data_IF_862154926622
#
_entry.id   IF_862154926622
#
_cell.length_a   1.000
_cell.length_b   1.000
_cell.length_c   1.000
_cell.angle_alpha   90.00
_cell.angle_beta   90.00
_cell.angle_gamma   90.00
#
_symmetry.space_group_name_H-M   'P 1'
#
loop_
_entity.id
_entity.type
_entity.pdbx_description
1 polymer ?
#
# COMPACT_ATOMS: atom_id res chain seq x y z
N UNK A 1 -18.26 7.32 10.35
CA UNK A 1 -16.29 6.69 10.86
C UNK A 1 -16.41 7.32 11.97
N UNK A 2 -15.90 6.69 13.67
CA UNK A 2 -15.49 7.18 14.09
C UNK A 2 -14.06 8.07 14.01
N UNK A 3 -13.89 9.31 14.55
CA UNK A 3 -12.78 9.62 14.38
C UNK A 3 -11.78 9.35 14.98
N UNK A 4 -10.35 8.85 15.30
CA UNK A 4 -9.47 8.53 15.95
C UNK A 4 -9.02 9.49 16.71
N UNK A 5 -8.54 9.37 18.02
CA UNK A 5 -8.57 10.42 18.81
C UNK A 5 -7.29 11.00 18.83
N UNK A 6 -6.68 10.78 18.08
CA UNK A 6 -5.32 11.22 17.05
C UNK A 6 -5.88 12.16 16.32
N UNK A 7 -6.86 11.76 15.53
CA UNK A 7 -7.65 12.90 14.69
C UNK A 7 -8.39 14.22 15.19
N UNK A 8 -8.68 13.92 16.23
CA UNK A 8 -9.44 15.04 16.99
C UNK A 8 -8.91 15.87 17.56
N UNK A 9 -6.99 15.75 17.82
CA UNK A 9 -6.47 16.10 18.46
C UNK A 9 -5.47 17.09 16.79
N UNK A 10 -5.48 16.82 16.34
CA UNK A 10 -4.85 17.81 14.91
C UNK A 10 -5.60 18.22 14.71
N UNK A 11 -7.08 18.29 14.50
CA UNK A 11 -8.31 18.94 14.00
C UNK A 11 -8.32 20.08 15.19
N UNK A 12 -7.64 20.25 16.07
CA UNK A 12 -7.96 21.41 17.29
C UNK A 12 -6.77 21.97 17.64
N UNK A 13 -5.79 22.13 16.88
CA UNK A 13 -4.65 22.72 16.73
C UNK A 13 -4.40 23.82 15.23
N UNK A 14 -5.05 25.14 15.36
CA UNK A 14 -5.06 25.63 13.76
C UNK A 14 -3.62 25.73 13.56
N UNK A 15 -3.76 24.80 12.51
CA UNK A 15 -2.44 25.25 11.52
C UNK A 15 -2.11 26.39 10.78
N UNK A 16 -1.04 27.27 11.22
CA UNK A 16 -0.70 28.40 10.54
C UNK A 16 -0.27 28.45 9.20
N UNK A 17 0.91 27.41 9.60
CA UNK A 17 1.61 27.53 7.75
C UNK A 17 0.68 26.35 6.88
N UNK A 18 0.57 26.94 5.71
CA UNK A 18 -0.08 26.79 4.51
C UNK A 18 0.37 24.99 3.95
N UNK A 19 1.89 24.89 4.53
CA UNK A 19 1.93 23.89 3.08
C UNK A 19 1.92 22.81 4.42
N UNK A 20 1.81 22.41 5.89
CA UNK A 20 1.92 21.48 6.59
C UNK A 20 0.62 21.37 6.83
N UNK A 21 -0.87 22.19 6.22
CA UNK A 21 -2.19 22.26 5.99
C UNK A 21 -2.53 21.32 5.15
N UNK A 22 -2.03 21.94 3.84
CA UNK A 22 -2.05 21.05 2.83
C UNK A 22 -1.41 19.24 2.41
N UNK A 23 -0.42 19.26 3.46
CA UNK A 23 0.04 18.34 3.70
C UNK A 23 -0.81 17.20 4.41
N UNK A 24 -1.08 17.53 5.46
CA UNK A 24 -2.07 17.00 6.31
C UNK A 24 -3.57 16.33 5.46
N UNK A 25 -3.78 17.33 4.68
CA UNK A 25 -5.46 16.51 4.14
C UNK A 25 -4.81 15.85 3.04
N UNK A 26 -3.90 16.12 2.60
CA UNK A 26 -3.28 15.42 1.13
C UNK A 26 -3.04 13.69 1.81
N UNK A 27 -2.32 13.96 2.72
CA UNK A 27 -1.71 12.42 3.45
C UNK A 27 -3.18 11.49 4.48
N UNK A 28 -3.77 11.95 4.80
CA UNK A 28 -5.75 11.90 5.13
C UNK A 28 -6.23 11.31 3.93
N UNK A 29 -5.90 12.08 3.19
CA UNK A 29 -7.02 11.48 1.65
C UNK A 29 -5.91 10.37 1.02
N UNK A 30 -4.60 10.43 1.23
CA UNK A 30 -4.13 9.25 0.09
C UNK A 30 -3.21 7.95 0.91
N UNK A 31 -3.55 8.26 2.65
CA UNK A 31 -3.77 6.59 3.33
C UNK A 31 -5.26 6.25 2.71
N UNK A 32 -5.96 6.88 3.02
CA UNK A 32 -8.06 6.01 2.78
C UNK A 32 -7.67 5.65 1.46
N UNK A 33 -7.32 6.14 -0.05
CA UNK A 33 -6.91 5.75 -1.03
C UNK A 33 -6.00 3.98 -1.16
N UNK A 34 -4.85 4.25 -0.45
CA UNK A 34 -3.83 3.38 -0.49
C UNK A 34 -4.54 2.23 0.50
N UNK A 35 -5.41 2.51 1.18
CA UNK A 35 -5.84 1.69 2.38
C UNK A 35 -6.77 0.91 1.86
N UNK A 36 -7.63 1.34 0.94
CA UNK A 36 -8.46 0.55 0.15
C UNK A 36 -7.56 0.13 -1.36
N UNK A 37 -6.87 0.43 -1.78
CA UNK A 37 -6.66 -0.28 -2.72
C UNK A 37 -5.70 -1.52 -2.58
N UNK A 38 -5.04 -1.44 -1.17
CA UNK A 38 -4.19 -2.73 -0.48
C UNK A 38 -5.07 -3.77 -0.59
N UNK A 39 -6.59 -3.65 0.14
CA UNK A 39 -7.40 -3.98 0.66
C UNK A 39 -8.06 -5.20 -1.09
N UNK A 40 -8.09 -3.87 -2.15
CA UNK A 40 -8.35 -4.72 -3.55
C UNK A 40 -7.41 -5.53 -4.11
N UNK A 41 -6.08 -5.06 -3.92
CA UNK A 41 -4.77 -5.58 -4.29
C UNK A 41 -4.79 -7.38 -3.57
N UNK A 42 -4.84 -7.37 -2.52
CA UNK A 42 -5.31 -8.69 -1.45
C UNK A 42 -6.04 -9.49 -1.83
N UNK A 43 -7.59 -8.80 -2.79
CA UNK A 43 -8.50 -9.58 -2.65
C UNK A 43 -8.33 -10.37 -3.75
N UNK A 44 -7.39 -9.80 -4.96
CA UNK A 44 -7.18 -10.17 -6.64
C UNK A 44 -6.34 -11.41 -6.50
N UNK A 45 -4.68 -11.65 -5.41
CA UNK A 45 -3.81 -11.81 -5.17
C UNK A 45 -4.71 -13.39 -4.47
N UNK A 46 -5.87 -13.43 -3.43
CA UNK A 46 -6.47 -14.44 -3.41
C UNK A 46 -7.34 -15.06 -4.13
N UNK A 47 -7.91 -14.29 -5.37
CA UNK A 47 -8.54 -14.80 -6.47
C UNK A 47 -7.87 -15.68 -7.65
N UNK A 48 -6.58 -14.82 -7.68
CA UNK A 48 -5.40 -16.05 -8.19
C UNK A 48 -5.32 -17.24 -7.66
N UNK A 49 -5.35 -17.54 -6.61
CA UNK A 49 -5.00 -18.54 -5.80
C UNK A 49 -5.84 -19.52 -5.78
N UNK A 50 -7.41 -19.23 -5.69
CA UNK A 50 -8.53 -19.69 -5.66
C UNK A 50 -8.40 -20.30 -7.02
N UNK A 51 -8.44 -19.68 -8.48
CA UNK A 51 -8.40 -20.14 -9.83
C UNK A 51 -7.26 -20.95 -10.12
N UNK A 52 -5.79 -21.31 -9.59
CA UNK A 52 -5.05 -22.14 -9.12
C UNK A 52 -5.65 -23.52 -8.79
N UNK A 53 -6.19 -23.16 -7.67
CA UNK A 53 -6.82 -24.34 -6.77
C UNK A 53 -7.82 -24.61 -7.78
N UNK A 54 -8.92 -24.00 -8.59
CA UNK A 54 -9.65 -24.83 -9.62
C UNK A 54 -8.93 -25.26 -10.54
N UNK A 55 -8.15 -25.06 -11.28
CA UNK A 55 -7.36 -25.61 -12.00
C UNK A 55 -6.43 -26.73 -11.59
N UNK A 56 -6.09 -27.38 -10.44
CA UNK A 56 -6.01 -28.64 -10.32
C UNK A 56 -6.77 -29.38 -9.78
N UNK A 57 -8.21 -29.22 -9.09
CA UNK A 57 -9.60 -29.83 -9.33
C UNK A 57 -9.62 -30.52 -10.65
N UNK A 58 -9.98 -29.30 -11.58
CA UNK A 58 -10.03 -29.81 -13.07
C UNK A 58 -8.97 -30.87 -13.22
N UNK A 59 -8.09 -30.87 -13.15
CA UNK A 59 -6.70 -31.76 -13.85
C UNK A 59 -7.08 -33.00 -12.93
N UNK A 60 -7.36 -32.98 -11.89
CA UNK A 60 -7.65 -34.16 -10.96
C UNK A 60 -8.94 -34.97 -11.55
N UNK A 61 -9.82 -34.34 -11.59
CA UNK A 61 -11.22 -34.87 -12.51
C UNK A 61 -10.65 -35.67 -13.69
N UNK A 62 -10.65 -34.80 -14.92
CA UNK A 62 -10.15 -35.07 -15.75
C UNK A 62 -9.13 -36.41 -15.85
N UNK A 63 -7.95 -36.44 -15.00
CA UNK A 63 -7.45 -37.48 -14.65
C UNK A 63 -8.29 -38.93 -14.43
N UNK A 64 -9.33 -38.54 -13.39
CA UNK A 64 -10.37 -39.89 -12.80
C UNK A 64 -11.41 -40.30 -13.69
N UNK A 65 -11.55 -39.61 -14.67
CA UNK A 65 -12.15 -40.09 -16.19
C UNK A 65 -11.86 -40.66 -17.01
N UNK A 66 -10.42 -39.88 -16.93
CA UNK A 66 -9.42 -40.96 -18.26
C UNK A 66 -8.86 -41.93 -17.63
N UNK A 67 -8.93 -42.22 -16.43
CA UNK A 67 -8.68 -43.78 -15.72
C UNK A 67 -9.77 -44.53 -15.65
N UNK A 68 -10.95 -44.53 -15.90
CA UNK A 68 -12.08 -45.14 -16.36
C UNK A 68 -12.59 -44.74 -17.90
N UNK A 69 -11.81 -44.08 -18.79
CA UNK A 69 -12.09 -44.48 -20.22
C UNK A 69 -10.95 -44.98 -21.04
N UNK A 70 -11.78 -45.72 -21.77
CA UNK A 70 -10.78 -46.45 -22.99
C UNK A 70 -10.93 -46.64 -24.26
N UNK A 71 -11.94 -44.95 -24.47
CA UNK A 71 -12.05 -44.80 -25.87
C UNK A 71 -11.36 -43.60 -26.42
N UNK A 72 -11.33 -43.48 -27.61
CA UNK A 72 -10.14 -42.32 -28.25
C UNK A 72 -10.57 -41.03 -27.79
N UNK A 73 -11.51 -41.00 -26.71
CA UNK A 73 -11.30 -39.65 -26.09
C UNK A 73 -10.30 -39.10 -24.85
N UNK A 74 -9.43 -40.86 -24.92
CA UNK A 74 -9.09 -40.39 -22.88
C UNK A 74 -7.23 -39.59 -23.60
N UNK A 75 -7.08 -39.81 -24.50
CA UNK A 75 -6.42 -39.18 -24.94
C UNK A 75 -6.29 -37.44 -24.98
N UNK A 76 -7.50 -37.26 -25.37
CA UNK A 76 -7.87 -35.31 -25.32
C UNK A 76 -7.99 -35.12 -23.97
N UNK A 77 -8.33 -35.94 -23.15
CA UNK A 77 -8.62 -35.84 -21.96
C UNK A 77 -7.56 -35.53 -20.89
N UNK A 78 -6.44 -36.62 -21.60
CA UNK A 78 -4.99 -36.47 -21.05
C UNK A 78 -4.49 -34.80 -21.48
N UNK A 79 -4.76 -34.51 -22.42
CA UNK A 79 -4.10 -33.32 -23.04
C UNK A 79 -4.67 -32.23 -22.56
N UNK A 80 -6.31 -32.68 -21.82
CA UNK A 80 -6.93 -30.87 -21.20
C UNK A 80 -6.30 -30.93 -19.61
N UNK A 81 -6.26 -31.68 -19.13
CA UNK A 81 -5.78 -32.60 -17.42
C UNK A 81 -4.13 -31.82 -17.74
N UNK A 82 -2.95 -32.07 -18.56
CA UNK A 82 -1.65 -31.62 -18.34
C UNK A 82 -1.98 -29.85 -19.30
N UNK A 83 -2.89 -29.25 -19.53
CA UNK A 83 -2.95 -28.05 -19.66
C UNK A 83 -3.61 -27.60 -18.47
N UNK A 84 -4.56 -27.85 -18.14
CA UNK A 84 -4.97 -27.11 -16.30
C UNK A 84 -3.62 -26.98 -15.56
N UNK A 85 -3.04 -28.46 -15.33
CA UNK A 85 -1.64 -28.35 -14.57
C UNK A 85 -0.61 -27.06 -15.10
N UNK A 86 -0.36 -27.18 -16.14
CA UNK A 86 0.33 -25.81 -16.66
C UNK A 86 -0.70 -24.32 -16.44
N UNK A 87 -1.41 -24.26 -16.96
CA UNK A 87 -1.72 -22.97 -16.50
C UNK A 87 -2.24 -22.65 -15.08
N UNK A 88 -2.46 -23.35 -14.03
CA UNK A 88 -2.33 -23.58 -12.35
C UNK A 88 -0.73 -22.72 -12.34
N UNK A 89 0.24 -23.52 -12.96
CA UNK A 89 1.54 -23.19 -12.43
C UNK A 89 1.88 -21.59 -12.91
N UNK A 90 1.36 -21.19 -14.33
CA UNK A 90 0.90 -19.83 -14.53
C UNK A 90 0.33 -18.71 -13.62
N UNK A 91 -0.86 -19.26 -13.28
CA UNK A 91 -1.73 -18.71 -12.62
C UNK A 91 -1.12 -18.23 -10.99
N UNK A 92 -0.64 -19.13 -10.15
CA UNK A 92 0.11 -18.89 -9.22
C UNK A 92 1.72 -17.95 -9.48
N UNK A 93 2.11 -17.90 -10.97
CA UNK A 93 3.43 -16.85 -10.78
C UNK A 93 2.83 -15.48 -10.95
N UNK A 94 1.48 -15.55 -11.78
CA UNK A 94 0.72 -14.41 -11.45
C UNK A 94 0.33 -14.21 -10.40
N UNK A 95 -0.01 -14.64 -9.23
CA UNK A 95 -0.41 -14.02 -7.79
C UNK A 95 0.74 -13.64 -7.03
N UNK A 96 1.94 -14.51 -7.30
CA UNK A 96 3.32 -14.33 -6.71
C UNK A 96 3.69 -12.37 -7.22
N UNK A 97 3.86 -12.22 -8.78
CA UNK A 97 4.20 -11.31 -9.23
C UNK A 97 3.41 -9.86 -9.11
N UNK A 98 2.03 -10.17 -8.53
CA UNK A 98 1.07 -9.00 -8.81
C UNK A 98 1.46 -8.61 -6.98
N UNK A 99 1.44 -9.82 -6.27
CA UNK A 99 2.01 -9.92 -4.87
C UNK A 99 3.08 -9.00 -4.26
N UNK A 100 4.32 -9.40 -4.82
CA UNK A 100 5.22 -8.74 -4.89
C UNK A 100 5.06 -6.83 -5.48
N UNK A 101 4.86 -7.01 -6.91
CA UNK A 101 4.88 -5.76 -7.92
C UNK A 101 4.03 -4.38 -7.09
N UNK A 102 2.51 -5.40 -6.45
CA UNK A 102 1.59 -3.80 -6.54
C UNK A 102 0.73 -4.56 -4.57
N UNK A 103 0.43 -5.36 -4.15
CA UNK A 103 0.53 -5.68 -3.20
C UNK A 103 1.33 -5.04 -1.83
N UNK A 104 2.58 -5.62 -1.98
CA UNK A 104 3.82 -5.44 -1.18
C UNK A 104 4.46 -3.55 -0.83
N UNK A 105 4.20 -2.96 -2.42
CA UNK A 105 4.41 -2.02 -2.48
C UNK A 105 3.04 -0.98 -1.93
N UNK A 106 1.85 -1.30 -2.33
CA UNK A 106 0.82 -0.75 -1.25
C UNK A 106 1.09 -0.97 0.09
N UNK A 107 1.33 -2.12 0.76
CA UNK A 107 1.35 -2.13 2.08
C UNK A 107 2.84 -1.26 2.71
N UNK A 108 3.54 -1.49 2.14
CA UNK A 108 4.80 -0.33 2.55
C UNK A 108 4.34 1.12 2.32
N UNK A 109 3.71 1.22 1.24
CA UNK A 109 3.09 3.21 1.56
C UNK A 109 2.19 3.28 2.38
N UNK A 110 1.14 2.61 2.60
CA UNK A 110 0.31 2.68 3.86
C UNK A 110 1.25 2.60 5.25
N UNK A 111 2.04 2.01 5.49
CA UNK A 111 3.05 1.92 6.77
C UNK A 111 3.81 3.61 6.56
N UNK A 112 4.44 3.72 5.32
CA UNK A 112 5.02 4.74 5.42
C UNK A 112 4.64 6.47 5.64
N UNK A 113 2.90 6.46 4.86
CA UNK A 113 1.97 7.33 4.79
C UNK A 113 1.72 7.24 6.64
N UNK A 114 1.06 6.22 7.23
CA UNK A 114 1.11 6.46 8.51
C UNK A 114 2.25 7.00 9.34
N UNK A 115 3.47 6.76 8.97
CA UNK A 115 4.63 7.19 9.75
C UNK A 115 4.49 8.99 9.67
N UNK A 116 4.31 9.24 8.29
CA UNK A 116 4.33 10.44 8.14
C UNK A 116 3.08 11.33 8.73
N UNK A 117 1.83 10.83 9.03
CA UNK A 117 1.07 10.85 10.07
C UNK A 117 1.29 11.64 11.08
N UNK A 118 2.02 10.34 11.78
CA UNK A 118 1.98 10.11 13.39
C UNK A 118 3.47 11.29 12.87
N UNK A 119 4.18 11.80 12.19
CA UNK A 119 5.43 13.20 12.07
C UNK A 119 4.26 14.25 12.29
N UNK A 120 3.60 14.29 11.64
CA UNK A 120 2.63 15.98 11.43
C UNK A 120 1.75 16.25 12.92
N UNK A 121 1.30 15.15 13.40
CA UNK A 121 1.07 14.62 14.89
C UNK A 121 2.01 15.48 15.86
N UNK A 122 3.12 15.15 16.11
CA UNK A 122 4.23 14.97 16.93
C UNK A 122 4.71 16.48 16.42
N UNK A 123 5.11 17.17 15.10
CA UNK A 123 5.38 18.41 15.56
C UNK A 123 3.85 19.74 15.73
N UNK A 124 2.58 19.69 15.47
CA UNK A 124 1.13 19.72 15.64
C UNK A 124 0.98 20.19 17.18
N UNK A 125 1.43 18.52 17.99
CA UNK A 125 1.36 18.27 19.84
C UNK A 125 3.10 19.85 20.01
N UNK A 126 3.95 19.94 18.90
CA UNK A 126 5.18 20.98 20.03
C UNK A 126 4.52 21.97 19.19
N UNK A 127 4.07 22.65 18.17
CA UNK A 127 3.38 24.08 18.35
C UNK A 127 1.90 24.15 19.79
N UNK A 128 1.57 23.23 20.48
CA UNK A 128 0.31 23.59 20.57
C UNK A 128 1.53 23.56 22.20
N UNK A 129 2.52 22.89 22.31
CA UNK A 129 3.31 23.26 23.59
C UNK A 129 3.96 24.62 23.37
N UNK A 130 4.82 25.20 22.57
CA UNK A 130 4.84 26.40 22.31
C UNK A 130 3.95 27.47 22.34
N UNK A 131 3.03 27.29 21.72
CA UNK A 131 1.95 28.53 22.29
C UNK A 131 1.68 28.15 23.69
N UNK A 132 1.22 27.02 24.31
CA UNK A 132 1.03 27.33 25.57
C UNK A 132 2.34 28.14 26.74
N UNK A 133 3.59 27.76 26.19
CA UNK A 133 4.53 28.63 26.95
C UNK A 133 4.51 30.13 26.65
N UNK A 134 4.33 30.45 25.47
CA UNK A 134 4.30 31.62 25.08
C UNK A 134 2.99 32.50 26.31
N UNK A 135 1.96 31.54 26.24
CA UNK A 135 0.85 32.33 27.32
C UNK A 135 1.90 32.32 28.72
N UNK A 136 2.24 31.25 29.11
CA UNK A 136 2.63 31.26 30.40
C UNK A 136 4.20 32.43 30.45
N UNK A 137 4.47 32.72 29.55
CA UNK A 137 5.50 33.79 29.49
C UNK A 137 4.61 35.16 29.97
N UNK A 138 3.86 35.10 28.91
CA UNK A 138 3.10 36.38 29.27
C UNK A 138 2.60 36.78 30.61
N UNK A 139 1.68 35.65 31.04
CA UNK A 139 1.38 35.46 32.51
C UNK A 139 3.25 35.83 34.14
N UNK A 140 3.67 35.51 33.50
CA UNK A 140 4.94 35.51 34.04
C UNK A 140 5.73 37.64 33.99
N UNK A 141 5.44 37.34 33.03
CA UNK A 141 6.12 38.78 32.64
C UNK A 141 4.53 39.97 33.57
N UNK A 142 3.98 39.34 33.03
CA UNK A 142 2.41 40.40 33.82
C UNK A 142 2.78 40.56 34.96
N UNK A 143 3.04 39.47 36.09
CA UNK A 143 3.06 38.98 37.45
C UNK A 143 4.27 40.01 38.15
N UNK A 144 5.23 40.40 37.19
CA UNK A 144 6.45 40.17 37.43
C UNK A 144 7.51 39.40 38.13
N UNK A 145 7.35 38.12 38.25
CA UNK A 145 7.50 36.74 38.87
C UNK A 145 8.23 35.50 37.66
N UNK A 146 9.16 35.09 37.93
CA UNK A 146 9.57 33.67 37.42
C UNK A 146 9.64 33.47 35.67
N UNK A 147 10.16 34.99 35.55
CA UNK A 147 10.29 35.54 33.81
C UNK A 147 12.06 34.64 33.46
N UNK A 148 12.63 34.62 33.82
CA UNK A 148 13.54 34.03 33.61
C UNK A 148 13.10 32.28 33.31
N UNK A 149 12.25 31.71 34.10
CA UNK A 149 12.29 30.61 34.13
C UNK A 149 11.57 29.88 32.85
N UNK A 150 10.04 30.94 33.14
CA UNK A 150 9.44 30.90 31.85
C UNK A 150 9.90 31.14 30.12
N UNK A 151 10.96 31.80 30.05
CA UNK A 151 12.03 32.15 29.12
C UNK A 151 12.27 31.48 28.58
N UNK A 152 13.30 30.73 29.35
CA UNK A 152 14.07 29.56 29.32
C UNK A 152 13.26 28.07 28.43
N UNK A 153 12.28 28.24 29.45
CA UNK A 153 10.77 27.00 29.04
C UNK A 153 10.26 27.22 27.66
N UNK A 154 9.81 28.78 27.40
CA UNK A 154 9.33 28.54 26.24
C UNK A 154 10.26 28.95 24.88
N UNK A 155 11.94 28.85 25.41
CA UNK A 155 12.89 29.19 24.24
C UNK A 155 13.35 27.59 24.07
N UNK A 156 13.09 26.71 24.64
CA UNK A 156 12.74 25.05 24.70
C UNK A 156 12.12 24.67 23.46
N UNK A 157 10.68 24.81 24.10
CA UNK A 157 9.65 24.69 23.76
C UNK A 157 9.68 25.11 21.76
N UNK A 158 10.18 26.65 21.69
CA UNK A 158 10.35 26.69 20.51
C UNK A 158 11.13 26.18 19.75
N UNK A 159 12.57 25.46 19.56
CA UNK A 159 13.64 24.91 19.48
C UNK A 159 13.45 23.84 19.27
N UNK A 160 12.13 22.56 19.99
CA UNK A 160 12.21 21.47 19.96
C UNK A 160 10.83 21.95 18.35
N UNK A 161 10.03 22.67 18.39
CA UNK A 161 9.03 22.97 17.49
C UNK A 161 10.05 23.24 15.95
N UNK A 162 10.73 24.21 16.01
CA UNK A 162 11.67 24.71 14.73
C UNK A 162 12.18 23.21 14.10
N UNK A 163 12.70 22.43 15.03
CA UNK A 163 13.71 21.19 14.43
C UNK A 163 12.65 19.73 13.99
N UNK A 164 11.44 20.04 14.57
CA UNK A 164 10.30 19.24 14.21
C UNK A 164 9.79 19.68 12.75
N UNK A 165 9.91 21.07 13.01
CA UNK A 165 9.34 21.77 11.90
C UNK A 165 10.04 21.70 10.39
N UNK A 166 11.29 21.47 10.41
CA UNK A 166 12.03 21.43 9.54
C UNK A 166 12.70 19.73 9.08
N UNK A 167 12.43 19.14 10.03
CA UNK A 167 12.54 17.64 9.41
C UNK A 167 11.21 17.48 8.70
N UNK A 168 10.21 17.36 9.57
CA UNK A 168 8.74 17.21 8.55
C UNK A 168 8.79 17.89 6.95
N UNK A 169 9.71 18.94 7.05
CA UNK A 169 9.28 19.74 5.36
C UNK A 169 10.45 19.30 4.53
N UNK A 170 11.22 18.25 5.48
CA UNK A 170 12.51 17.86 4.30
C UNK A 170 12.19 16.17 4.38
N UNK A 171 11.24 15.56 5.15
CA UNK A 171 10.93 14.24 5.12
C UNK A 171 9.43 14.17 4.23
N UNK A 172 8.73 15.48 4.02
CA UNK A 172 7.11 15.03 3.68
C UNK A 172 7.75 15.68 2.06
N UNK A 173 8.74 16.51 1.77
CA UNK A 173 9.00 16.52 0.23
C UNK A 173 9.79 15.03 -0.69
N UNK A 174 10.76 14.74 0.24
CA UNK A 174 11.38 13.60 0.48
C UNK A 174 10.51 12.32 -0.17
N UNK A 175 9.50 12.25 0.43
CA UNK A 175 8.36 11.35 0.64
C UNK A 175 7.89 11.55 -0.70
N UNK A 176 7.10 12.51 -1.20
CA UNK A 176 6.55 12.92 -1.94
C UNK A 176 7.55 12.19 -3.49
N UNK A 177 8.49 12.75 -3.49
CA UNK A 177 9.47 12.25 -4.95
C UNK A 177 9.96 10.63 -4.78
N UNK A 178 10.52 10.25 -4.06
CA UNK A 178 10.36 8.64 -3.45
C UNK A 178 8.93 8.14 -3.86
N UNK A 179 8.15 8.27 -3.35
CA UNK A 179 6.70 7.56 -3.87
C UNK A 179 6.20 7.75 -4.97
N UNK A 180 6.41 8.91 -5.86
CA UNK A 180 5.93 8.65 -7.19
C UNK A 180 7.03 7.44 -7.66
N UNK A 181 8.40 7.92 -7.56
CA UNK A 181 9.00 7.28 -8.48
C UNK A 181 8.63 5.49 -8.35
N UNK A 182 8.71 5.11 -7.29
CA UNK A 182 8.28 3.80 -6.60
C UNK A 182 6.86 3.31 -7.16
N UNK A 183 6.01 3.97 -6.88
CA UNK A 183 4.83 3.67 -7.54
C UNK A 183 4.99 3.66 -9.44
N UNK A 184 5.97 4.44 -9.87
CA UNK A 184 5.60 4.12 -10.95
C UNK A 184 6.57 3.13 -11.75
N UNK A 185 7.77 3.02 -11.27
CA UNK A 185 8.59 1.86 -11.55
C UNK A 185 7.69 0.27 -11.39
N UNK A 186 6.98 0.51 -10.30
CA UNK A 186 6.48 -0.92 -9.96
C UNK A 186 5.13 -1.32 -11.10
N UNK A 187 4.26 -0.41 -10.81
CA UNK A 187 3.06 -0.41 -11.89
C UNK A 187 4.00 -0.65 -13.52
N UNK A 188 4.88 0.14 -14.09
CA UNK A 188 5.51 -0.62 -15.55
C UNK A 188 5.46 -1.69 -14.94
N UNK A 189 6.49 -2.26 -14.47
CA UNK A 189 6.92 -3.55 -14.00
C UNK A 189 5.79 -4.23 -14.07
N UNK A 190 4.40 -3.66 -13.57
CA UNK A 190 3.67 -4.85 -13.66
C UNK A 190 2.61 -5.23 -14.40
N UNK A 191 2.82 -4.00 -15.51
CA UNK A 191 2.08 -3.79 -16.77
C UNK A 191 2.70 -4.43 -17.53
N UNK A 192 4.25 -4.72 -17.90
CA UNK A 192 4.98 -5.59 -18.44
C UNK A 192 4.74 -7.43 -17.98
N UNK A 193 4.34 -7.54 -16.84
CA UNK A 193 4.46 -8.81 -16.28
C UNK A 193 3.21 -9.40 -16.88
N UNK A 194 2.01 -8.56 -17.12
CA UNK A 194 0.46 -8.97 -17.15
C UNK A 194 0.93 -9.46 -18.62
N UNK A 195 1.34 -8.83 -19.38
CA UNK A 195 1.44 -8.88 -20.94
C UNK A 195 2.22 -9.99 -20.86
N UNK A 196 2.73 -10.28 -20.24
CA UNK A 196 3.83 -11.68 -20.61
C UNK A 196 3.04 -12.76 -20.00
N UNK A 197 2.65 -13.09 -18.86
CA UNK A 197 1.87 -13.67 -18.38
C UNK A 197 0.61 -14.12 -19.37
N UNK A 198 -0.48 -13.23 -19.98
CA UNK A 198 -1.23 -12.94 -20.76
C UNK A 198 -0.57 -13.57 -22.22
N UNK A 199 0.59 -13.62 -22.93
CA UNK A 199 1.28 -14.09 -23.79
C UNK A 199 1.20 -15.48 -24.07
N UNK A 200 1.52 -15.88 -22.65
CA UNK A 200 1.99 -17.19 -21.89
C UNK A 200 0.60 -18.16 -21.93
N UNK A 201 -0.20 -17.32 -21.60
CA UNK A 201 -1.55 -18.34 -21.42
C UNK A 201 -2.17 -18.31 -22.72
N UNK A 202 -1.98 -17.29 -23.66
CA UNK A 202 -2.55 -17.75 -24.93
C UNK A 202 -1.67 -18.44 -25.72
N UNK A 203 -0.33 -18.83 -25.79
CA UNK A 203 0.66 -19.74 -26.53
C UNK A 203 -0.39 -21.39 -25.66
N UNK A 204 0.33 -21.25 -24.50
CA UNK A 204 -0.44 -22.65 -23.86
C UNK A 204 -1.54 -23.38 -24.34
N UNK A 205 -2.67 -22.34 -24.45
CA UNK A 205 -4.32 -22.67 -24.83
C UNK A 205 -4.25 -22.38 -26.59
N UNK A 206 -3.28 -21.79 -27.36
CA UNK A 206 -3.27 -22.57 -28.43
C UNK A 206 -2.33 -23.47 -28.92
N UNK A 207 -1.50 -23.93 -28.28
CA UNK A 207 -0.56 -25.25 -28.10
C UNK A 207 -1.70 -26.73 -27.74
N UNK A 208 -2.51 -26.44 -26.83
CA UNK A 208 -3.60 -27.60 -26.39
C UNK A 208 -4.93 -27.81 -27.84
N UNK A 209 -5.06 -26.75 -28.45
CA UNK A 209 -5.87 -26.75 -29.54
C UNK A 209 -5.79 -27.26 -30.65
N UNK A 210 -4.12 -27.22 -31.01
CA UNK A 210 -3.35 -27.46 -31.87
C UNK A 210 -3.21 -29.24 -32.28
N UNK A 211 -2.77 -29.54 -30.74
CA UNK A 211 -2.66 -31.24 -30.27
C UNK A 211 -3.77 -31.80 -30.58
N UNK A 212 -4.59 -31.49 -30.01
CA UNK A 212 -6.55 -31.71 -29.84
C UNK A 212 -6.91 -32.02 -31.52
N UNK A 213 -6.73 -31.18 -32.31
CA UNK A 213 -7.03 -31.38 -33.78
C UNK A 213 -6.56 -32.26 -34.52
N UNK A 214 -5.56 -32.79 -33.71
CA UNK A 214 -4.66 -34.27 -34.29
C UNK A 214 -5.20 -35.43 -33.85
N UNK A 215 -6.21 -35.63 -33.16
CA UNK A 215 -7.12 -36.35 -32.83
C UNK A 215 -8.82 -36.94 -33.58
#
# INVERSE_FOLDING_TARGET
>A
MVKSADEVLISGIKEVDDFFEQEKTFLLDYFSKIKDSTAKAEKMTRSHKNIADDYIHISATLNAICAEDSTANKKSLEKLSDLFEKLRKVEGRVASDQELKLTELLRYYMRDIQAAKDLLYRRARALANYENSNKALDKARLKSRDIPQAEEHQQQCLQKFDRLSESAKKELTSFKGRRVMAFKKNLVEMAELEIKHAKNNMAMLQGCIEQLKGF
#
